data_IF_517826273606
#
_entry.id   IF_517826273606
#
_cell.length_a   1.000
_cell.length_b   1.000
_cell.length_c   1.000
_cell.angle_alpha   90.00
_cell.angle_beta   90.00
_cell.angle_gamma   90.00
#
_symmetry.space_group_name_H-M   'P 1'
#
loop_
_entity.id
_entity.type
_entity.pdbx_description
1 polymer ?
#
# COMPACT_ATOMS: atom_id res chain seq x y z
N UNK A 1 -8.23 -17.90 -3.96
CA UNK A 1 -6.71 -17.57 -3.00
C UNK A 1 -6.00 -16.30 -3.23
N UNK A 2 -6.44 -15.13 -3.25
CA UNK A 2 -6.09 -13.74 -3.80
C UNK A 2 -5.65 -12.29 -2.96
N UNK A 3 -6.48 -12.40 -2.00
CA UNK A 3 -6.59 -11.48 -0.64
C UNK A 3 -5.30 -11.54 -0.19
N UNK A 4 -4.84 -13.07 0.06
CA UNK A 4 -3.40 -12.73 0.94
C UNK A 4 -2.40 -12.31 0.40
N UNK A 5 -1.75 -12.33 -1.00
CA UNK A 5 -0.64 -11.82 -1.49
C UNK A 5 -0.59 -10.69 -1.51
N UNK A 6 -1.45 -9.67 -1.69
CA UNK A 6 -1.25 -8.05 -1.94
C UNK A 6 -0.92 -7.53 -0.71
N UNK A 7 -1.47 -8.30 0.75
CA UNK A 7 -1.27 -7.77 2.12
C UNK A 7 -0.02 -8.16 2.36
N UNK A 8 0.70 -9.59 2.30
CA UNK A 8 1.71 -9.57 2.63
C UNK A 8 2.84 -8.91 1.73
N UNK A 9 2.67 -8.97 0.22
CA UNK A 9 3.32 -7.91 -0.64
C UNK A 9 3.19 -6.26 0.32
N UNK A 10 2.47 -5.63 0.53
CA UNK A 10 2.68 -4.38 1.75
C UNK A 10 3.56 -4.27 2.92
N UNK A 11 3.23 -5.46 3.50
CA UNK A 11 3.44 -5.46 4.74
C UNK A 11 5.20 -6.16 4.27
N UNK A 12 5.71 -6.57 3.72
CA UNK A 12 7.32 -6.68 3.28
C UNK A 12 7.62 -5.21 2.40
N UNK A 13 7.26 -4.85 2.08
CA UNK A 13 7.75 -3.38 1.10
C UNK A 13 7.69 -2.37 2.90
N UNK A 14 6.77 -2.56 3.35
CA UNK A 14 7.39 -1.31 4.71
C UNK A 14 8.01 -1.81 5.29
N UNK A 15 8.13 -2.83 5.61
CA UNK A 15 9.46 -4.24 6.73
C UNK A 15 10.69 -3.94 6.06
N UNK A 16 10.80 -3.41 4.57
CA UNK A 16 11.92 -3.15 3.81
C UNK A 16 12.45 -2.10 3.77
N UNK A 17 11.12 -1.05 3.71
CA UNK A 17 11.73 0.46 3.83
C UNK A 17 11.74 1.34 5.24
N UNK A 18 11.34 0.24 6.43
CA UNK A 18 11.86 0.44 7.61
C UNK A 18 13.34 0.45 7.72
N UNK A 19 13.66 -0.93 7.69
CA UNK A 19 14.75 -1.49 7.45
C UNK A 19 15.78 -0.42 6.57
N UNK A 20 15.52 0.16 5.81
CA UNK A 20 16.50 1.23 4.91
C UNK A 20 16.54 2.08 5.56
N UNK A 21 15.41 2.87 6.28
CA UNK A 21 15.81 3.90 7.13
C UNK A 21 16.80 4.20 8.08
N UNK A 22 16.23 2.75 9.26
CA UNK A 22 18.06 2.00 9.73
C UNK A 22 18.89 2.50 9.80
N UNK A 23 19.11 1.63 8.59
CA UNK A 23 20.61 1.75 7.89
C UNK A 23 20.89 3.18 7.45
N UNK A 24 20.25 4.14 6.91
CA UNK A 24 20.65 5.08 6.43
C UNK A 24 20.98 6.19 8.13
N UNK A 25 20.08 5.89 8.67
CA UNK A 25 20.04 6.46 10.20
C UNK A 25 21.37 6.41 10.69
N UNK A 26 21.80 4.66 11.38
CA UNK A 26 22.59 4.63 11.40
C UNK A 26 23.93 5.26 11.17
N UNK A 27 24.40 5.51 9.76
CA UNK A 27 25.48 6.09 9.71
C UNK A 27 26.60 5.09 8.92
N UNK A 28 26.64 4.07 9.35
CA UNK A 28 27.42 2.77 9.14
C UNK A 28 27.65 2.74 7.65
N UNK A 29 26.83 3.00 6.60
CA UNK A 29 26.82 2.85 5.18
C UNK A 29 27.78 3.55 4.24
N UNK A 30 28.54 3.15 3.58
CA UNK A 30 29.26 3.62 2.34
C UNK A 30 28.46 4.79 1.75
N UNK A 31 29.00 5.62 1.23
CA UNK A 31 28.59 6.88 0.22
C UNK A 31 27.47 5.98 -1.03
N UNK A 32 28.29 5.13 -1.44
CA UNK A 32 27.38 4.55 -2.88
C UNK A 32 26.24 3.63 -2.23
N UNK A 33 26.40 2.96 -1.20
CA UNK A 33 25.63 2.01 -0.85
C UNK A 33 24.13 3.09 -0.25
N UNK A 34 24.22 4.25 0.12
CA UNK A 34 23.79 4.93 0.96
C UNK A 34 22.33 5.61 -0.02
N UNK A 35 23.59 6.32 -1.37
CA UNK A 35 22.56 6.42 -2.61
C UNK A 35 21.66 5.31 -3.14
N UNK A 36 22.42 3.62 -3.15
CA UNK A 36 21.63 2.94 -3.56
C UNK A 36 20.29 2.43 -2.83
N UNK A 37 20.42 2.57 -1.28
CA UNK A 37 19.60 2.26 -0.16
C UNK A 37 18.19 3.48 -0.33
N UNK A 38 18.75 4.89 -0.65
CA UNK A 38 17.91 5.69 -0.85
C UNK A 38 17.05 5.66 -2.23
N UNK A 39 17.72 4.97 -3.50
CA UNK A 39 16.55 4.87 -4.44
C UNK A 39 15.66 3.66 -4.12
N UNK A 40 16.39 2.69 -3.67
CA UNK A 40 15.46 1.57 -3.08
C UNK A 40 13.98 2.14 -2.37
N UNK A 41 14.61 3.04 -1.19
CA UNK A 41 13.20 3.61 -0.35
C UNK A 41 12.44 4.35 -0.84
N UNK A 42 12.62 5.22 -2.35
CA UNK A 42 12.04 6.23 -3.19
C UNK A 42 11.17 5.04 -3.45
N UNK A 43 11.47 3.95 -4.34
CA UNK A 43 10.62 3.31 -4.98
C UNK A 43 9.56 2.36 -4.12
N UNK A 44 10.42 1.88 -3.26
CA UNK A 44 9.47 1.12 -1.95
C UNK A 44 8.52 1.85 -1.23
N UNK A 45 8.48 3.35 -1.76
CA UNK A 45 7.58 3.93 -0.65
C UNK A 45 6.49 4.52 -1.95
N UNK A 46 6.90 4.67 -2.86
CA UNK A 46 6.07 4.65 -4.21
C UNK A 46 4.80 3.47 -3.97
N UNK A 47 5.36 2.41 -4.01
CA UNK A 47 4.92 1.12 -4.56
C UNK A 47 4.29 1.12 -3.08
N UNK A 48 4.25 0.91 -2.07
CA UNK A 48 3.30 1.10 -1.14
C UNK A 48 2.00 2.50 -1.03
N UNK A 49 2.25 3.64 -1.73
CA UNK A 49 1.44 4.48 -1.49
C UNK A 49 0.11 3.96 -2.84
N UNK A 50 0.53 3.13 -4.23
CA UNK A 50 -0.06 2.78 -5.10
C UNK A 50 -0.79 1.72 -4.44
N UNK A 51 -0.28 0.61 -3.58
CA UNK A 51 -0.66 -0.49 -2.67
C UNK A 51 -2.45 0.29 -1.82
N UNK A 52 -2.16 1.30 -1.22
CA UNK A 52 -2.86 2.32 -0.27
C UNK A 52 -4.14 2.76 -1.13
N UNK A 53 -4.08 3.43 -2.30
CA UNK A 53 -4.53 4.17 -3.04
C UNK A 53 -5.29 2.69 -3.77
N UNK A 54 -4.99 1.74 -4.52
CA UNK A 54 -5.89 1.06 -5.33
C UNK A 54 -6.67 0.14 -3.52
N UNK A 55 -6.58 0.41 -2.41
CA UNK A 55 -7.53 -0.56 -1.32
C UNK A 55 -8.40 0.73 -1.01
N UNK A 56 -8.49 2.08 -0.99
CA UNK A 56 -9.32 2.92 -0.64
C UNK A 56 -10.12 2.92 -1.80
N UNK A 57 -9.59 2.99 -3.37
CA UNK A 57 -10.79 2.63 -4.72
C UNK A 57 -11.68 1.53 -4.67
N UNK A 58 -10.91 0.70 -3.88
CA UNK A 58 -11.86 -0.88 -3.77
C UNK A 58 -13.00 -0.96 -2.16
N UNK A 59 -12.60 -0.23 -1.51
CA UNK A 59 -13.38 0.10 -0.39
C UNK A 59 -14.59 1.46 -1.00
N UNK A 60 -14.23 2.13 -1.75
CA UNK A 60 -15.41 3.35 -2.16
C UNK A 60 -16.02 2.28 -3.18
N UNK A 61 -15.81 1.70 -3.70
CA UNK A 61 -16.84 1.19 -4.72
C UNK A 61 -17.54 0.32 -4.13
N UNK A 62 -16.83 -0.41 -3.05
CA UNK A 62 -17.83 -1.53 -2.53
C UNK A 62 -18.93 -0.63 -1.46
N UNK A 63 -18.44 0.31 -0.76
CA UNK A 63 -19.37 1.39 -0.54
C UNK A 63 -20.58 1.69 -1.09
N UNK A 64 -20.17 2.47 -2.46
CA UNK A 64 -20.82 2.38 -3.51
C UNK A 64 -22.10 1.52 -3.74
N UNK A 65 -21.82 0.04 -4.21
CA UNK A 65 -22.16 -0.82 -4.19
C UNK A 65 -23.54 -1.34 -2.91
N UNK A 66 -23.26 -1.58 -1.84
CA UNK A 66 -23.61 -1.04 -0.65
C UNK A 66 -25.23 -0.43 -0.61
N UNK A 67 -24.41 0.96 -1.14
CA UNK A 67 -25.45 2.14 -0.71
C UNK A 67 -26.60 1.81 -2.17
N UNK A 68 -26.35 1.70 -3.19
CA UNK A 68 -26.84 1.46 -4.53
C UNK A 68 -28.15 -0.08 -4.38
N UNK A 69 -27.20 -1.51 -3.08
CA UNK A 69 -28.41 -2.30 -3.37
C UNK A 69 -29.55 -2.00 -2.43
N UNK A 70 -29.05 -0.58 -1.04
CA UNK A 70 -30.59 -0.84 -0.12
C UNK A 70 -31.62 0.42 -0.33
N UNK A 71 -31.66 0.86 -2.14
CA UNK A 71 -32.52 0.95 -2.78
C UNK A 71 -33.52 0.60 -4.00
N UNK A 72 -33.67 -0.37 -3.37
CA UNK A 72 -34.29 -1.72 -4.14
C UNK A 72 -35.74 -2.44 -4.11
N UNK A 73 -35.82 -1.68 -2.29
CA UNK A 73 -37.62 -1.72 -1.92
C UNK A 73 -38.35 -0.52 -1.73
N UNK A 74 -39.59 -1.08 -2.68
CA UNK A 74 -40.53 0.21 -2.92
C UNK A 74 -41.03 1.02 -3.67
N UNK A 75 -40.95 0.58 -5.03
CA UNK A 75 -41.95 1.05 -6.04
C UNK A 75 -42.89 0.64 -6.24
N UNK A 76 -43.72 -0.66 -5.55
CA UNK A 76 -45.03 -0.81 -5.91
C UNK A 76 -46.08 -0.08 -5.71
N UNK A 77 -46.70 1.47 -6.42
CA UNK A 77 -47.81 1.61 -6.69
C UNK A 77 -47.59 3.16 -7.68
#
# INVERSE_FOLDING_TARGET
MSKTKSTKSFEEKLKRLEQISEMLESGEVQLEESISLFEEGIKLSKECLTILENAELKITQLKKEVSNKSTDEGEDE
#
